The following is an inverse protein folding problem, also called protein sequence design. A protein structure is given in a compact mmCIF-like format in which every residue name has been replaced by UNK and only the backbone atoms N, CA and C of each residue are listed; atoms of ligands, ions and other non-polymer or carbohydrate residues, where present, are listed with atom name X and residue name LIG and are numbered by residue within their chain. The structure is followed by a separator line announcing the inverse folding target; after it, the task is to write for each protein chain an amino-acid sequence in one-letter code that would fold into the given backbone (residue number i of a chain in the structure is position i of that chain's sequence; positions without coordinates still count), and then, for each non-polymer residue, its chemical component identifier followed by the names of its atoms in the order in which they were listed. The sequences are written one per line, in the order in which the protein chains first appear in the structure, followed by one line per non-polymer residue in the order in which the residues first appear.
data_IF_629845158487
#
_entry.id   IF_629845158487
#
_cell.length_a   1.000
_cell.length_b   1.000
_cell.length_c   1.000
_cell.angle_alpha   90.00
_cell.angle_beta   90.00
_cell.angle_gamma   90.00
#
_symmetry.space_group_name_H-M   'P 1'
#
loop_
_entity.id
_entity.type
_entity.pdbx_description
1 polymer ?
#
# COMPACT_ATOMS: atom_id res chain seq x y z
N UNK A 1 -24.88 11.09 -0.32
CA UNK A 1 -24.13 11.67 -1.67
C UNK A 1 -22.43 11.91 -1.29
N UNK A 2 -22.03 13.01 -0.29
CA UNK A 2 -20.98 13.59 -0.05
C UNK A 2 -19.94 12.37 0.50
N UNK A 3 -20.67 11.16 1.01
CA UNK A 3 -19.04 9.72 1.37
C UNK A 3 -19.17 9.33 0.55
N UNK A 4 -19.86 8.77 -0.89
CA UNK A 4 -19.62 8.27 -2.10
C UNK A 4 -18.96 9.28 -2.98
N UNK A 5 -18.77 10.32 -2.64
CA UNK A 5 -17.78 11.54 -3.60
C UNK A 5 -16.54 11.33 -2.97
N UNK A 6 -16.26 11.00 -1.66
CA UNK A 6 -15.07 11.43 -1.09
C UNK A 6 -14.54 9.88 -1.17
N UNK A 7 -14.95 9.16 -1.50
CA UNK A 7 -14.56 7.54 -1.46
C UNK A 7 -14.12 7.91 -2.43
N UNK A 8 -14.66 7.51 -4.08
CA UNK A 8 -14.43 8.18 -5.50
C UNK A 8 -12.73 9.03 -5.55
N UNK A 9 -13.03 9.86 -4.27
CA UNK A 9 -11.88 10.96 -4.64
C UNK A 9 -10.54 10.23 -4.11
N UNK A 10 -10.52 9.38 -3.16
CA UNK A 10 -9.73 8.52 -2.51
C UNK A 10 -9.14 7.61 -3.50
N UNK A 11 -9.72 6.88 -4.64
CA UNK A 11 -9.19 6.17 -5.22
C UNK A 11 -8.78 6.99 -7.41
N UNK A 12 -8.84 8.22 -6.85
CA UNK A 12 -8.11 8.88 -7.94
C UNK A 12 -6.25 8.97 -7.97
N UNK A 13 -5.71 8.64 -7.44
CA UNK A 13 -4.63 8.44 -7.29
C UNK A 13 -4.05 7.11 -7.74
N UNK A 14 -4.71 6.08 -7.24
CA UNK A 14 -4.37 4.75 -8.52
C UNK A 14 -4.70 4.55 -9.99
N UNK A 15 -5.07 5.88 -10.20
CA UNK A 15 -5.77 6.02 -11.79
C UNK A 15 -4.64 6.38 -12.75
N UNK A 16 -3.40 7.28 -11.37
CA UNK A 16 -2.45 7.71 -12.47
C UNK A 16 -0.92 6.86 -11.97
N UNK A 17 -0.38 6.74 -13.34
CA UNK A 17 0.74 6.09 -12.81
C UNK A 17 1.81 6.73 -11.91
N UNK A 18 2.48 6.48 -10.85
CA UNK A 18 3.74 7.16 -9.90
C UNK A 18 4.61 7.84 -10.45
N UNK A 19 4.98 7.30 -11.59
CA UNK A 19 5.92 8.05 -12.54
C UNK A 19 5.53 9.55 -12.95
N UNK A 20 4.35 9.78 -13.60
CA UNK A 20 3.49 10.81 -13.80
C UNK A 20 3.59 12.01 -13.24
N UNK A 21 2.75 11.38 -11.77
CA UNK A 21 2.75 11.89 -10.71
C UNK A 21 4.15 12.82 -10.60
N UNK A 22 5.05 11.83 -10.46
CA UNK A 22 6.45 12.77 -9.95
C UNK A 22 7.10 13.41 -10.71
N UNK A 23 7.09 13.24 -12.56
CA UNK A 23 7.23 14.40 -12.99
C UNK A 23 6.28 15.73 -13.62
N UNK A 24 5.55 15.36 -12.61
CA UNK A 24 4.27 16.28 -12.45
C UNK A 24 5.16 17.36 -11.56
N UNK A 25 5.11 16.69 -10.37
CA UNK A 25 5.54 16.96 -9.01
C UNK A 25 7.24 18.41 -9.29
N UNK A 26 8.24 17.34 -10.02
CA UNK A 26 9.43 17.92 -10.59
C UNK A 26 9.59 18.95 -11.68
N UNK A 27 8.20 19.08 -12.70
CA UNK A 27 8.33 20.34 -13.01
C UNK A 27 7.54 21.52 -12.43
N UNK A 28 7.12 21.25 -11.22
CA UNK A 28 6.58 21.90 -10.51
C UNK A 28 7.20 23.02 -9.69
N UNK A 29 8.60 21.93 -8.84
CA UNK A 29 9.48 22.07 -8.53
C UNK A 29 10.27 23.21 -9.45
N UNK A 30 10.58 22.66 -10.60
CA UNK A 30 11.24 23.49 -11.44
C UNK A 30 10.91 25.04 -11.87
N UNK A 31 9.85 25.18 -11.49
CA UNK A 31 9.32 26.26 -11.73
C UNK A 31 9.29 27.05 -10.66
N UNK A 32 9.51 26.60 -9.44
CA UNK A 32 10.20 27.15 -8.33
C UNK A 32 11.19 27.43 -7.63
N UNK A 33 12.18 26.60 -8.81
CA UNK A 33 13.52 26.93 -8.56
C UNK A 33 13.98 25.10 -7.53
N UNK A 34 13.22 24.40 -6.92
CA UNK A 34 13.28 23.82 -6.05
C UNK A 34 13.43 21.82 -6.93
N UNK A 35 14.40 21.01 -6.79
CA UNK A 35 14.52 20.13 -7.37
C UNK A 35 14.28 18.95 -6.52
N UNK A 36 13.09 18.29 -7.20
CA UNK A 36 12.75 17.14 -6.15
C UNK A 36 13.16 15.96 -6.27
N UNK A 37 13.80 15.54 -5.79
CA UNK A 37 15.09 14.49 -5.95
C UNK A 37 15.43 13.73 -4.46
N UNK A 38 15.67 12.36 -4.82
CA UNK A 38 15.96 11.94 -3.56
C UNK A 38 14.71 11.43 -2.57
N UNK A 39 14.98 10.27 -1.70
CA UNK A 39 14.37 8.90 -0.82
C UNK A 39 12.85 9.92 -0.44
N UNK A 40 12.93 10.81 0.35
CA UNK A 40 12.18 11.51 0.97
C UNK A 40 10.83 12.21 -0.20
N UNK A 41 11.03 12.48 -0.88
CA UNK A 41 10.10 12.67 -2.23
C UNK A 41 9.33 11.13 -2.81
N UNK A 42 10.50 10.23 -3.07
CA UNK A 42 9.95 8.88 -3.49
C UNK A 42 8.54 8.22 -2.19
N UNK A 43 9.29 8.47 -0.90
CA UNK A 43 8.63 8.23 -0.07
C UNK A 43 6.83 8.91 0.63
N UNK A 44 7.12 10.28 -0.26
CA UNK A 44 6.11 10.89 0.18
C UNK A 44 5.04 10.70 -1.46
N UNK A 45 5.21 10.40 -2.36
CA UNK A 45 4.67 10.24 -3.93
C UNK A 45 4.34 8.75 -3.96
N UNK A 46 4.65 7.84 -3.32
CA UNK A 46 4.66 6.74 -3.23
C UNK A 46 3.21 6.46 -2.33
N UNK A 47 3.50 7.03 -1.48
CA UNK A 47 2.67 6.82 -0.79
C UNK A 47 1.28 7.14 -0.44
N UNK A 48 1.23 8.26 -1.34
CA UNK A 48 -0.07 9.39 -1.84
C UNK A 48 -0.42 8.39 -3.20
N UNK A 49 0.21 7.78 -3.82
CA UNK A 49 -0.12 7.22 -5.21
C UNK A 49 -0.54 5.47 -4.79
N UNK A 50 -0.04 5.06 -3.41
CA UNK A 50 -0.07 3.48 -3.15
C UNK A 50 -0.83 3.64 -1.88
N UNK A 51 -1.44 4.60 -1.10
CA UNK A 51 -2.08 4.36 -0.21
C UNK A 51 -3.94 3.66 -0.46
N UNK A 52 -4.21 3.92 -1.55
CA UNK A 52 -5.74 3.48 -1.60
C UNK A 52 -5.73 2.04 -1.68
N UNK A 53 -4.67 1.18 -2.17
CA UNK A 53 -4.87 -0.16 -1.73
C UNK A 53 -4.89 -0.33 -0.39
N UNK A 54 -4.11 0.19 0.56
CA UNK A 54 -4.76 -0.48 2.06
C UNK A 54 -6.05 0.49 2.64
N UNK A 55 -6.33 1.53 2.07
CA UNK A 55 -7.53 2.22 2.00
C UNK A 55 -9.13 1.03 1.88
N UNK A 56 -8.80 0.43 0.41
CA UNK A 56 -9.99 -0.13 0.18
C UNK A 56 -9.94 -1.23 0.95
N UNK A 57 -9.03 -1.90 1.17
CA UNK A 57 -9.19 -3.35 1.85
C UNK A 57 -9.51 -3.26 3.37
N UNK A 58 -9.21 -2.18 4.48
CA UNK A 58 -9.41 -1.52 5.33
C UNK A 58 -10.52 -1.22 5.71
N UNK A 59 -11.04 0.11 4.65
CA UNK A 59 -12.31 -0.04 4.39
C UNK A 59 -13.66 -1.05 4.20
N UNK A 60 -13.44 -1.72 3.57
CA UNK A 60 -14.45 -2.96 2.99
C UNK A 60 -14.18 -3.91 4.49
N UNK A 61 -13.55 -4.27 5.35
CA UNK A 61 -13.17 -4.89 6.53
C UNK A 61 -14.22 -4.11 7.39
N UNK A 62 -13.41 -2.78 7.74
CA UNK A 62 -14.34 -1.89 8.26
C UNK A 62 -15.97 -2.38 8.27
N UNK A 63 -16.32 -1.91 6.94
CA UNK A 63 -18.09 -1.81 6.56
C UNK A 63 -18.96 -3.65 7.00
N UNK A 64 -17.98 -4.55 7.06
CA UNK A 64 -18.63 -5.55 7.22
C UNK A 64 -18.09 -6.02 8.46
N UNK A 65 -17.46 -5.70 9.34
CA UNK A 65 -17.20 -6.08 10.19
C UNK A 65 -17.03 -5.14 11.44
N UNK A 66 -16.73 -4.09 11.70
CA UNK A 66 -16.65 -3.07 12.37
C UNK A 66 -17.86 -2.42 12.99
N UNK A 67 -18.74 -2.08 11.64
CA UNK A 67 -19.77 -1.36 12.28
C UNK A 67 -20.75 -1.84 13.39
N UNK A 68 -21.37 -3.19 13.51
CA UNK A 68 -22.04 -4.00 14.23
C UNK A 68 -21.48 -3.87 15.38
N UNK A 69 -20.43 -4.59 15.64
CA UNK A 69 -19.27 -4.10 17.18
C UNK A 69 -19.39 -3.10 17.64
N UNK A 70 -19.18 -1.83 16.73
CA UNK A 70 -18.51 -0.46 17.36
C UNK A 70 -20.15 -0.11 18.02
N UNK A 71 -20.92 -0.36 17.62
CA UNK A 71 -22.53 0.00 17.85
C UNK A 71 -22.90 -1.18 19.48
N UNK A 72 -22.25 -2.28 19.48
CA UNK A 72 -22.97 -2.96 20.39
C UNK A 72 -21.73 -2.53 21.33
N UNK A 73 -20.79 -2.33 21.29
CA UNK A 73 -19.48 -1.86 22.34
C UNK A 73 -19.95 -0.31 23.04
N UNK A 74 -20.81 0.11 21.93
CA UNK A 74 -21.10 1.55 22.43
C UNK A 74 -22.47 1.44 23.04
N UNK A 75 -23.01 0.09 23.19
CA UNK A 75 -24.43 -0.44 23.94
C UNK A 75 -23.98 -0.56 25.24
N UNK A 76 -22.76 -1.14 25.32
CA UNK A 76 -22.08 -1.91 26.54
C UNK A 76 -21.93 -0.34 27.44
N UNK A 77 -21.52 0.90 27.16
CA UNK A 77 -20.83 2.28 27.74
C UNK A 77 -19.64 2.41 27.21
N UNK A 78 -18.68 1.48 26.25
CA UNK A 78 -17.28 2.20 25.88
C UNK A 78 -17.32 3.12 25.00
N UNK A 79 -16.38 4.27 25.03
CA UNK A 79 -16.22 5.41 24.54
C UNK A 79 -15.65 5.02 22.81
N UNK A 80 -16.26 5.89 21.92
CA UNK A 80 -15.59 5.64 20.97
C UNK A 80 -14.10 5.35 20.31
N UNK A 81 -13.25 6.09 21.29
CA UNK A 81 -12.13 5.88 20.82
C UNK A 81 -11.37 4.45 21.11
N UNK A 82 -12.24 3.82 22.42
CA UNK A 82 -11.77 2.75 23.00
C UNK A 82 -12.32 1.13 22.41
N UNK A 83 -13.18 1.60 21.59
CA UNK A 83 -14.23 0.70 20.91
C UNK A 83 -13.32 0.52 19.81
N UNK A 84 -12.74 1.82 19.32
CA UNK A 84 -11.77 1.80 17.43
C UNK A 84 -10.82 0.59 17.76
N UNK A 85 -9.57 0.95 18.97
CA UNK A 85 -8.83 0.70 19.22
C UNK A 85 -8.79 -0.77 19.67
N UNK A 86 -9.80 -1.18 20.89
CA UNK A 86 -9.51 -2.23 20.90
C UNK A 86 -10.25 -3.51 20.43
N UNK A 87 -11.53 -3.12 19.43
CA UNK A 87 -12.25 -3.62 18.78
C UNK A 87 -12.04 -3.76 17.12
N UNK A 88 -12.43 -2.57 16.93
CA UNK A 88 -12.39 -2.35 15.65
C UNK A 88 -10.89 -2.29 14.62
N UNK A 89 -10.15 -1.75 15.15
CA UNK A 89 -8.38 -2.10 14.69
C UNK A 89 -8.10 -3.24 14.56
N UNK A 90 -7.90 -4.17 15.58
CA UNK A 90 -7.18 -5.27 15.45
C UNK A 90 -8.14 -6.46 14.65
N UNK A 91 -9.93 -5.84 14.57
CA UNK A 91 -10.23 -7.09 13.57
C UNK A 91 -9.71 -6.90 12.03
N UNK A 92 -9.79 -5.63 11.77
CA UNK A 92 -9.27 -5.01 10.44
C UNK A 92 -7.76 -5.42 10.44
N UNK A 93 -6.97 -6.03 10.84
CA UNK A 93 -5.05 -5.88 10.92
C UNK A 93 -4.95 -6.89 9.89
N UNK A 94 -5.90 -8.06 9.55
CA UNK A 94 -5.59 -8.90 8.42
C UNK A 94 -5.77 -7.98 7.72
N UNK A 95 -6.89 -6.96 7.31
CA UNK A 95 -6.78 -6.52 5.49
C UNK A 95 -6.06 -5.45 5.69
N UNK A 96 -5.51 -4.63 6.73
CA UNK A 96 -4.69 -3.85 6.69
C UNK A 96 -3.22 -4.54 6.00
N UNK A 97 -3.12 -5.65 6.69
CA UNK A 97 -1.65 -6.15 6.16
C UNK A 97 -1.50 -6.99 4.73
N UNK A 98 -3.04 -7.10 4.31
CA UNK A 98 -2.73 -7.30 2.56
C UNK A 98 -2.57 -6.21 2.30
N UNK A 99 -3.59 -5.08 2.33
CA UNK A 99 -3.41 -3.56 1.57
C UNK A 99 -1.57 -3.45 1.55
N UNK A 100 -1.01 -3.25 2.94
CA UNK A 100 -0.04 -2.94 3.00
C UNK A 100 1.22 -4.01 2.28
N UNK A 101 1.12 -5.11 1.89
CA UNK A 101 1.63 -6.32 1.10
C UNK A 101 1.41 -5.84 -0.30
N UNK A 102 0.49 -5.22 -0.70
CA UNK A 102 0.18 -4.48 -1.96
C UNK A 102 0.84 -3.63 -2.24
N UNK A 103 0.87 -2.37 -1.01
CA UNK A 103 1.33 -1.32 -1.49
C UNK A 103 3.09 -1.54 -1.51
N UNK A 104 3.47 -2.16 -0.80
CA UNK A 104 4.92 -2.81 -0.97
C UNK A 104 5.55 -3.53 -2.29
N UNK A 105 4.29 -4.70 -2.82
CA UNK A 105 4.73 -5.02 -3.99
C UNK A 105 4.77 -4.30 -5.00
N UNK A 106 3.94 -3.06 -5.11
CA UNK A 106 3.69 -1.83 -6.18
C UNK A 106 5.07 -0.97 -5.68
N UNK A 107 5.05 -0.35 -4.91
CA UNK A 107 6.37 0.26 -4.76
C UNK A 107 7.71 -0.60 -5.16
N UNK A 108 7.65 -1.85 -5.23
CA UNK A 108 9.18 -3.08 -5.44
C UNK A 108 8.87 -2.65 -6.92
N UNK A 109 8.20 -2.94 -7.37
CA UNK A 109 8.15 -2.68 -9.20
C UNK A 109 7.99 -1.60 -9.90
N UNK A 110 7.98 -0.49 -8.64
CA UNK A 110 8.19 0.83 -9.53
C UNK A 110 9.72 1.21 -9.94
N UNK A 111 9.35 1.36 -11.18
CA UNK A 111 11.25 1.46 -11.84
C UNK A 111 11.15 3.31 -11.74
N UNK A 112 10.05 3.92 -12.92
CA UNK A 112 10.31 4.98 -13.32
C UNK A 112 9.91 6.31 -12.90
N UNK A 113 9.43 6.08 -10.93
CA UNK A 113 9.55 6.72 -10.06
C UNK A 113 10.55 7.07 -9.28
N UNK A 114 11.70 5.96 -9.46
CA UNK A 114 12.75 6.22 -8.38
C UNK A 114 14.15 6.28 -9.70
N UNK A 115 13.73 6.45 -10.77
CA UNK A 115 14.55 6.38 -11.80
C UNK A 115 14.65 8.07 -12.21
N UNK A 116 13.44 9.17 -11.53
CA UNK A 116 13.14 10.40 -11.98
C UNK A 116 13.71 10.75 -10.67
N UNK A 117 13.48 10.12 -9.71
CA UNK A 117 14.27 11.07 -8.26
C UNK A 117 15.75 10.24 -7.88
N UNK A 118 15.99 9.96 -8.69
CA UNK A 118 17.88 9.29 -8.83
C UNK A 118 17.52 8.46 -6.95
N UNK A 119 16.80 7.50 -7.10
CA UNK A 119 16.74 6.63 -5.93
C UNK A 119 17.20 5.37 -5.81
N UNK A 120 18.30 4.46 -5.86
CA UNK A 120 18.94 3.26 -6.10
C UNK A 120 18.07 2.68 -5.51
N UNK A 121 17.97 1.71 -6.37
CA UNK A 121 16.18 0.51 -6.16
C UNK A 121 17.13 -0.52 -6.22
N UNK A 122 16.29 -1.79 -5.91
CA UNK A 122 16.81 -3.00 -6.56
C UNK A 122 15.81 -3.34 -8.19
N UNK A 123 14.92 -2.57 -8.45
CA UNK A 123 14.50 -2.01 -9.66
C UNK A 123 15.30 -1.31 -10.22
N UNK A 124 15.92 -0.53 -10.35
CA UNK A 124 16.79 0.66 -10.83
C UNK A 124 18.16 -0.06 -11.12
N UNK A 125 18.34 -0.91 -10.09
CA UNK A 125 19.61 -1.47 -10.53
C UNK A 125 19.75 -3.07 -11.64
N UNK A 126 18.90 -3.41 -11.24
CA UNK A 126 18.27 -4.67 -12.30
C UNK A 126 18.05 -4.09 -14.04
N UNK A 127 18.01 -2.78 -14.06
CA UNK A 127 18.07 -2.06 -15.58
C UNK A 127 19.09 -1.32 -15.76
N UNK A 128 19.66 -1.28 -14.79
CA UNK A 128 20.99 -0.81 -15.11
C UNK A 128 22.11 -1.63 -15.39
N UNK A 129 21.94 -2.92 -14.83
CA UNK A 129 22.97 -3.52 -14.63
C UNK A 129 22.40 -4.68 -16.18
N UNK A 130 21.62 -4.43 -16.50
CA UNK A 130 21.23 -5.68 -17.54
C UNK A 130 21.22 -4.54 -19.24
N UNK A 131 20.57 -3.35 -18.90
CA UNK A 131 20.31 -2.68 -20.16
C UNK A 131 21.26 -2.09 -20.37
N UNK A 132 21.89 -1.28 -19.41
CA UNK A 132 23.20 -0.16 -19.25
C UNK A 132 24.83 -0.95 -19.28
N UNK A 133 24.53 -1.86 -18.46
CA UNK A 133 25.74 -2.55 -18.81
C UNK A 133 26.21 -3.88 -19.39
N UNK A 134 24.89 -4.68 -19.25
CA UNK A 134 24.85 -5.63 -20.30
C UNK A 134 25.54 -6.69 -19.17
N UNK A 135 25.64 -6.42 -18.02
CA UNK A 135 25.88 -7.65 -17.53
C UNK A 135 24.08 -8.25 -17.16
N UNK A 136 24.10 -9.36 -17.62
CA UNK A 136 22.97 -10.67 -17.37
C UNK A 136 22.99 -11.06 -15.90
N UNK A 137 24.18 -11.49 -15.87
CA UNK A 137 24.49 -12.06 -14.57
C UNK A 137 24.25 -11.29 -13.10
N UNK A 138 24.93 -10.18 -12.76
CA UNK A 138 24.36 -9.32 -11.95
C UNK A 138 22.87 -8.70 -11.88
N UNK A 139 22.04 -8.49 -13.20
CA UNK A 139 20.68 -8.54 -13.05
C UNK A 139 19.87 -9.36 -12.82
N UNK A 140 20.51 -10.59 -13.19
CA UNK A 140 19.34 -11.77 -13.03
C UNK A 140 19.80 -11.61 -10.96
N UNK A 141 20.50 -11.93 -10.97
CA UNK A 141 21.32 -11.90 -8.89
C UNK A 141 20.07 -11.19 -8.72
N UNK A 142 20.24 -9.86 -8.88
CA UNK A 142 19.20 -9.12 -7.95
C UNK A 142 17.54 -9.29 -8.58
N UNK A 143 17.33 -9.54 -9.50
CA UNK A 143 15.85 -10.31 -9.97
C UNK A 143 15.42 -11.67 -8.69
N UNK A 144 16.34 -12.00 -9.06
CA UNK A 144 16.22 -13.34 -7.59
C UNK A 144 15.79 -12.81 -6.44
N UNK A 145 16.84 -11.94 -5.98
CA UNK A 145 16.31 -11.37 -4.89
C UNK A 145 14.75 -10.69 -4.37
N UNK A 146 14.91 -9.66 -5.37
CA UNK A 146 13.44 -9.23 -5.85
C UNK A 146 12.45 -10.01 -5.52
N UNK A 147 12.20 -11.24 -6.49
CA UNK A 147 11.49 -12.37 -6.47
C UNK A 147 11.27 -13.08 -4.97
N UNK A 148 12.58 -13.19 -4.12
CA UNK A 148 12.35 -13.74 -2.83
C UNK A 148 11.33 -12.87 -1.96
N UNK A 149 11.78 -11.45 -1.93
CA UNK A 149 10.89 -10.99 -1.38
C UNK A 149 9.41 -10.52 -1.94
N UNK A 150 9.13 -10.43 -2.91
CA UNK A 150 8.04 -10.82 -3.77
C UNK A 150 7.66 -11.88 -3.18
N UNK A 151 7.84 -13.22 -3.11
CA UNK A 151 6.76 -14.57 -2.65
C UNK A 151 7.07 -14.16 -1.01
N UNK A 152 8.05 -13.96 -0.57
CA UNK A 152 7.96 -13.92 1.11
C UNK A 152 6.02 -12.33 1.49
N UNK A 153 6.21 -11.16 0.79
CA UNK A 153 4.75 -10.43 0.94
C UNK A 153 3.85 -11.40 0.37
N UNK A 154 3.79 -11.97 -0.77
CA UNK A 154 2.90 -13.02 -1.52
C UNK A 154 2.40 -14.07 0.11
N UNK A 155 3.23 -15.07 0.55
CA UNK A 155 3.64 -15.60 1.75
C UNK A 155 2.30 -15.04 3.29
N UNK A 156 3.15 -13.97 3.15
CA UNK A 156 2.58 -13.14 4.21
C UNK A 156 1.02 -12.40 4.29
N UNK A 157 0.81 -12.24 3.28
CA UNK A 157 -0.60 -11.99 2.57
C UNK A 157 -1.27 -13.16 2.64
N UNK A 158 -1.24 -14.36 1.90
CA UNK A 158 -2.08 -15.69 2.47
C UNK A 158 -2.29 -16.04 3.59
N UNK A 159 -1.18 -15.89 4.55
CA UNK A 159 -1.31 -16.17 5.66
C UNK A 159 -1.83 -15.24 6.68
N UNK A 160 -2.07 -13.69 6.44
CA UNK A 160 -3.09 -12.62 6.84
C UNK A 160 -4.55 -12.88 6.39
N UNK A 161 -4.74 -13.64 4.87
CA UNK A 161 -5.78 -14.38 4.54
C UNK A 161 -6.68 -15.13 5.34
N UNK A 162 -5.79 -16.40 5.58
CA UNK A 162 -6.13 -17.22 6.03
C UNK A 162 -7.10 -17.18 7.57
N UNK A 163 -6.63 -16.42 8.36
CA UNK A 163 -6.80 -15.52 9.69
C UNK A 163 -8.14 -14.90 9.41
N UNK A 164 -7.98 -13.75 8.84
CA UNK A 164 -9.33 -13.54 8.56
C UNK A 164 -10.50 -14.08 8.21
N UNK A 165 -10.55 -15.23 7.30
CA UNK A 165 -11.57 -16.55 7.45
C UNK A 165 -12.16 -16.87 8.61
N UNK A 166 -11.07 -17.63 9.39
CA UNK A 166 -11.49 -18.34 10.39
C UNK A 166 -12.61 -17.09 11.63
N UNK A 167 -12.29 -15.87 11.52
CA UNK A 167 -12.95 -15.07 12.07
C UNK A 167 -14.42 -14.79 11.41
N UNK A 168 -14.41 -14.80 10.43
CA UNK A 168 -15.67 -14.86 9.40
C UNK A 168 -16.65 -16.34 9.17
N UNK A 169 -16.01 -17.29 9.63
CA UNK A 169 -16.63 -18.78 9.87
C UNK A 169 -17.35 -19.12 10.84
N UNK A 170 -16.53 -18.56 12.01
CA UNK A 170 -17.08 -19.03 13.42
C UNK A 170 -19.20 -18.98 13.59
N UNK A 171 -20.07 -19.66 13.18
CA UNK A 171 -21.23 -19.66 13.60
C UNK A 171 -21.73 -19.03 14.69
N UNK A 172 -22.09 -17.40 15.01
CA UNK A 172 -22.49 -17.47 15.69
C UNK A 172 -24.21 -18.19 16.26
N UNK A 173 -23.70 -18.76 17.45
CA UNK A 173 -24.40 -18.98 18.68
C UNK A 173 -26.41 -18.76 18.10
N UNK A 174 -26.76 -19.79 17.65
CA UNK A 174 -28.77 -19.70 17.71
C UNK A 174 -28.95 -19.81 18.62
#
# INVERSE_FOLDING_TARGET
KFRKILRILQLIPLASPAYLVTAIFQDLGSIFGYQITGIWWGVLILSVSTYPYVFILTNESFNKFGLNQILASRGLGIGPWKSFFRIALPMSLPSLAIGISLMCMEAMNELGTFELLNIPTISTGIAENWIIEGDLNSGIGLALIALIIVFSLIFIEKFSRRKSKRWSDNPSIN
#
